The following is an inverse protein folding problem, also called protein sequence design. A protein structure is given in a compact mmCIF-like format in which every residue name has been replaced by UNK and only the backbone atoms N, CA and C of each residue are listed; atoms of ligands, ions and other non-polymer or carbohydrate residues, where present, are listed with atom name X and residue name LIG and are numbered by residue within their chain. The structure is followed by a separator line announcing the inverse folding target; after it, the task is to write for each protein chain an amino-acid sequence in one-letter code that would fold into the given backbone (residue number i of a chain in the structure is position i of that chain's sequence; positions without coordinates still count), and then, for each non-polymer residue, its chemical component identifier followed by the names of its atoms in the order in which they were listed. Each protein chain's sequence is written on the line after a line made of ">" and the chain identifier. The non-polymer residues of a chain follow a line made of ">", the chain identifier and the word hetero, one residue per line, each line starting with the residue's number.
data_IF_685377323514
#
_entry.id   IF_685377323514
#
_cell.length_a   1.000
_cell.length_b   1.000
_cell.length_c   1.000
_cell.angle_alpha   90.00
_cell.angle_beta   90.00
_cell.angle_gamma   90.00
#
_symmetry.space_group_name_H-M   'P 1'
#
loop_
_entity.id
_entity.type
_entity.pdbx_description
1 polymer ?
#
# COMPACT_ATOMS: atom_id res chain seq x y z
N UNK A 1 56.82 -14.83 48.33
CA UNK A 1 55.28 -14.74 47.23
C UNK A 1 55.84 -14.20 46.14
N UNK A 2 56.04 -15.19 45.56
CA UNK A 2 54.88 -15.90 43.90
C UNK A 2 55.14 -14.66 42.86
N UNK A 3 55.12 -14.81 41.91
CA UNK A 3 56.62 -15.67 41.34
C UNK A 3 56.45 -14.74 39.57
N UNK A 4 57.47 -15.12 39.53
CA UNK A 4 58.14 -14.47 37.81
C UNK A 4 58.39 -16.02 37.54
N UNK A 5 57.70 -16.08 35.82
CA UNK A 5 58.31 -16.89 34.98
C UNK A 5 57.19 -16.63 33.71
N UNK A 6 58.20 -15.76 32.68
CA UNK A 6 58.59 -16.29 31.80
C UNK A 6 57.84 -17.04 29.87
N UNK A 7 58.02 -16.22 29.16
CA UNK A 7 57.79 -17.28 28.04
C UNK A 7 57.96 -16.43 27.30
N UNK A 8 59.22 -17.90 26.64
CA UNK A 8 59.81 -17.88 24.99
C UNK A 8 58.98 -17.93 24.30
N UNK A 9 59.71 -17.89 23.06
CA UNK A 9 59.10 -18.44 21.48
C UNK A 9 57.91 -17.49 20.84
N UNK A 10 57.73 -17.54 19.73
CA UNK A 10 57.91 -18.21 18.31
C UNK A 10 58.09 -16.93 17.29
N UNK A 11 59.44 -17.21 15.92
CA UNK A 11 59.01 -16.87 14.90
C UNK A 11 57.81 -16.82 14.26
N UNK A 12 56.72 -16.21 14.11
CA UNK A 12 55.46 -16.50 12.83
C UNK A 12 55.30 -15.83 11.85
N UNK A 13 56.53 -16.52 10.86
CA UNK A 13 55.70 -16.40 9.58
C UNK A 13 54.74 -15.30 9.11
N UNK A 14 55.38 -15.31 7.50
CA UNK A 14 54.83 -14.56 6.36
C UNK A 14 53.47 -15.04 6.07
N UNK A 15 52.53 -14.25 6.58
CA UNK A 15 51.32 -13.60 6.78
C UNK A 15 50.60 -13.04 5.90
N UNK A 16 50.64 -12.31 4.62
CA UNK A 16 49.91 -11.64 4.01
C UNK A 16 48.54 -11.35 4.10
N UNK A 17 47.75 -10.66 5.31
CA UNK A 17 46.38 -10.81 5.19
C UNK A 17 46.02 -9.52 4.42
N UNK A 18 45.76 -10.00 3.14
CA UNK A 18 44.69 -8.89 2.05
C UNK A 18 43.96 -8.20 2.94
N UNK A 19 43.92 -7.25 3.48
CA UNK A 19 42.65 -6.28 3.46
C UNK A 19 42.02 -6.42 2.41
N UNK A 20 40.63 -6.82 2.68
CA UNK A 20 39.41 -6.86 1.69
C UNK A 20 38.90 -5.48 1.82
N UNK A 21 39.13 -4.64 0.86
CA UNK A 21 38.36 -3.66 0.57
C UNK A 21 37.25 -3.72 0.64
N UNK A 22 36.53 -2.57 1.41
CA UNK A 22 35.29 -2.48 1.47
C UNK A 22 34.44 -2.00 0.33
N UNK A 23 34.37 -2.76 -0.64
CA UNK A 23 33.28 -2.70 -1.69
C UNK A 23 32.01 -1.70 -1.01
N UNK A 24 31.92 -0.60 -2.01
CA UNK A 24 30.87 0.75 -1.85
C UNK A 24 30.00 -0.21 -2.16
N UNK A 25 29.15 0.54 -1.61
CA UNK A 25 27.28 0.10 -1.27
C UNK A 25 27.35 1.70 -2.45
N UNK A 26 27.44 0.70 -3.88
CA UNK A 26 27.00 1.61 -5.30
C UNK A 26 26.85 0.65 -6.20
N UNK A 27 25.95 -0.59 -6.10
CA UNK A 27 26.00 -1.41 -7.04
C UNK A 27 24.01 -2.30 -6.76
N UNK A 28 23.16 -1.45 -6.37
CA UNK A 28 21.51 -1.90 -6.83
C UNK A 28 20.61 -1.49 -6.89
N UNK A 29 21.25 -0.71 -8.28
CA UNK A 29 20.21 0.12 -8.86
C UNK A 29 20.51 0.41 -10.41
N UNK A 30 20.94 -1.34 -10.69
CA UNK A 30 21.44 -1.77 -11.92
C UNK A 30 19.80 -1.70 -13.28
N UNK A 31 19.12 -0.53 -13.27
CA UNK A 31 18.03 -0.51 -13.71
C UNK A 31 17.40 0.59 -13.11
N UNK A 32 17.88 2.18 -13.72
CA UNK A 32 17.28 2.89 -13.59
C UNK A 32 15.42 3.55 -14.17
N UNK A 33 14.69 2.96 -13.72
CA UNK A 33 13.37 3.36 -13.82
C UNK A 33 12.86 4.69 -13.71
N UNK A 34 14.02 5.32 -14.78
CA UNK A 34 13.67 6.98 -15.10
C UNK A 34 13.34 6.87 -16.36
N UNK A 35 12.06 7.38 -16.60
CA UNK A 35 11.20 7.90 -17.91
C UNK A 35 12.39 7.20 -19.36
N UNK A 36 12.10 6.31 -19.94
CA UNK A 36 12.99 5.91 -21.14
C UNK A 36 12.93 6.64 -22.26
N UNK A 37 13.50 7.93 -22.07
CA UNK A 37 14.07 8.93 -23.19
C UNK A 37 15.51 8.75 -23.48
N UNK A 38 16.66 7.61 -23.23
CA UNK A 38 17.97 7.85 -23.19
C UNK A 38 17.98 6.43 -24.20
N UNK A 39 18.98 6.88 -25.04
CA UNK A 39 19.61 5.78 -25.92
C UNK A 39 19.31 4.21 -25.24
N UNK A 40 19.80 3.95 -24.00
CA UNK A 40 19.48 2.95 -23.45
C UNK A 40 18.08 2.73 -22.70
N UNK A 41 17.18 3.67 -23.12
CA UNK A 41 15.10 3.04 -22.70
C UNK A 41 14.52 2.62 -23.68
N UNK A 42 13.57 2.36 -23.08
CA UNK A 42 12.40 1.52 -24.23
C UNK A 42 12.58 2.10 -25.31
N UNK A 43 12.19 3.65 -25.36
CA UNK A 43 11.99 4.40 -26.43
C UNK A 43 13.11 4.61 -28.13
N UNK A 44 14.61 4.60 -27.12
CA UNK A 44 15.61 4.29 -27.82
C UNK A 44 16.16 2.75 -28.56
N UNK A 45 15.61 1.71 -28.14
CA UNK A 45 15.76 0.49 -28.46
C UNK A 45 14.74 0.08 -29.68
N UNK A 46 13.69 0.62 -28.75
CA UNK A 46 12.44 0.77 -30.23
C UNK A 46 12.70 1.01 -31.49
N UNK A 47 13.13 2.57 -31.33
CA UNK A 47 13.55 3.36 -32.57
C UNK A 47 14.88 2.52 -33.36
N UNK A 48 15.78 1.84 -32.79
CA UNK A 48 16.49 1.00 -33.24
C UNK A 48 16.56 -0.06 -34.36
N UNK A 49 15.50 -0.76 -33.65
CA UNK A 49 14.61 -2.14 -33.96
C UNK A 49 13.76 -1.24 -35.42
N UNK A 50 13.32 -0.71 -35.41
CA UNK A 50 11.47 -0.39 -36.06
C UNK A 50 11.77 1.01 -36.00
N UNK A 51 12.48 1.85 -36.81
CA UNK A 51 12.57 3.06 -37.02
C UNK A 51 11.70 3.72 -37.63
N UNK A 52 10.57 3.53 -38.77
CA UNK A 52 9.44 3.92 -38.91
C UNK A 52 8.33 3.81 -38.48
N UNK A 53 8.05 3.78 -37.13
CA UNK A 53 7.33 3.68 -36.24
C UNK A 53 7.28 3.92 -34.76
N UNK A 54 6.90 4.89 -34.61
CA UNK A 54 6.06 5.74 -33.26
C UNK A 54 6.43 4.43 -32.04
N UNK A 55 7.28 4.48 -31.14
CA UNK A 55 7.19 3.73 -29.85
C UNK A 55 5.40 3.47 -29.11
N UNK A 56 5.32 2.52 -28.76
CA UNK A 56 3.99 2.46 -27.50
C UNK A 56 3.98 3.84 -26.99
N UNK A 57 2.95 4.50 -26.41
CA UNK A 57 2.52 5.14 -24.89
C UNK A 57 2.83 4.34 -24.06
N UNK A 58 3.54 4.79 -22.94
CA UNK A 58 3.41 3.68 -21.49
C UNK A 58 2.33 4.49 -20.56
N UNK A 59 1.85 3.91 -19.39
CA UNK A 59 1.13 4.30 -18.47
C UNK A 59 1.35 5.38 -17.89
N UNK A 60 2.70 5.52 -17.72
CA UNK A 60 3.39 6.76 -17.38
C UNK A 60 2.93 8.34 -18.07
N UNK A 61 2.85 7.69 -19.37
CA UNK A 61 2.82 8.97 -20.50
C UNK A 61 1.42 9.77 -20.26
N UNK A 62 0.47 8.76 -19.03
CA UNK A 62 -0.50 9.59 -18.63
C UNK A 62 -1.27 9.62 -17.44
N UNK A 63 -0.19 9.17 -16.51
CA UNK A 63 -0.41 9.96 -15.67
C UNK A 63 0.67 11.60 -15.08
N UNK A 64 -0.03 12.28 -14.30
CA UNK A 64 0.69 13.00 -14.29
C UNK A 64 1.37 13.07 -12.76
N UNK A 65 2.88 12.92 -13.43
CA UNK A 65 4.42 13.01 -12.32
C UNK A 65 4.08 13.30 -10.75
N UNK A 66 4.20 13.03 -9.80
CA UNK A 66 3.67 13.08 -8.44
C UNK A 66 4.59 14.40 -8.13
N UNK A 67 3.66 14.76 -7.10
CA UNK A 67 4.43 16.49 -6.74
C UNK A 67 5.61 16.03 -5.79
N UNK A 68 6.88 16.84 -5.48
CA UNK A 68 7.57 16.98 -4.58
C UNK A 68 7.05 17.01 -3.43
N UNK A 69 7.94 15.83 -2.12
CA UNK A 69 7.62 16.42 -0.71
C UNK A 69 7.78 17.60 -0.35
N UNK A 70 6.81 18.25 -0.43
CA UNK A 70 6.74 19.79 0.60
C UNK A 70 8.00 19.85 1.41
N UNK A 71 8.68 20.74 2.18
CA UNK A 71 9.53 20.87 2.50
C UNK A 71 9.05 21.12 4.32
N UNK A 72 7.69 21.74 4.28
CA UNK A 72 6.41 21.64 5.67
C UNK A 72 5.53 21.19 5.28
N UNK A 73 4.83 20.58 6.20
CA UNK A 73 3.49 20.17 6.70
C UNK A 73 2.25 20.59 6.15
N UNK A 74 1.82 20.30 4.73
CA UNK A 74 0.29 21.10 4.08
C UNK A 74 -0.85 21.06 5.41
N UNK A 75 -1.65 22.00 5.07
CA UNK A 75 -2.88 22.11 6.04
C UNK A 75 -3.97 20.86 5.82
N UNK A 76 -3.67 20.49 4.46
CA UNK A 76 -4.90 19.68 3.95
C UNK A 76 -4.12 18.94 3.23
N UNK A 77 -4.89 17.52 3.36
CA UNK A 77 -4.51 15.90 2.79
C UNK A 77 -5.06 15.86 1.50
N UNK A 78 -4.37 15.66 0.56
CA UNK A 78 -4.88 15.26 -0.52
C UNK A 78 -5.43 13.57 -1.20
N UNK A 79 -6.77 13.33 -1.21
CA UNK A 79 -6.83 11.85 -1.36
C UNK A 79 -7.23 11.07 -2.69
N UNK A 80 -7.03 10.65 -3.41
CA UNK A 80 -7.61 9.94 -4.05
C UNK A 80 -7.81 8.50 -3.75
N UNK A 81 -9.41 8.48 -4.35
CA UNK A 81 -10.27 7.45 -3.75
C UNK A 81 -10.80 6.48 -5.23
N UNK A 82 -10.05 4.93 -5.55
CA UNK A 82 -10.51 4.51 -6.82
C UNK A 82 -10.97 3.00 -6.48
N UNK A 83 -11.90 2.91 -7.20
CA UNK A 83 -12.15 1.55 -7.74
C UNK A 83 -11.55 1.18 -8.86
N UNK A 84 -11.81 -0.44 -9.62
CA UNK A 84 -11.99 -0.60 -10.54
C UNK A 84 -12.26 -0.04 -11.86
N UNK A 85 -13.45 0.12 -11.49
CA UNK A 85 -14.72 0.70 -12.37
C UNK A 85 -14.80 2.05 -12.23
N UNK A 86 -14.35 3.06 -11.26
CA UNK A 86 -14.77 4.93 -11.34
C UNK A 86 -13.75 4.80 -10.13
N UNK A 87 -13.38 6.24 -10.39
CA UNK A 87 -12.86 7.06 -9.33
C UNK A 87 -14.14 8.03 -8.30
N UNK A 88 -14.20 7.59 -7.19
CA UNK A 88 -14.78 8.11 -5.99
C UNK A 88 -13.98 9.21 -5.92
N UNK A 89 -12.74 9.45 -5.30
CA UNK A 89 -12.47 11.00 -5.54
C UNK A 89 -10.98 11.25 -5.97
N UNK A 90 -11.38 12.40 -6.60
CA UNK A 90 -9.77 12.45 -7.40
C UNK A 90 -9.25 14.23 -7.10
N UNK A 91 -7.82 13.59 -6.42
CA UNK A 91 -7.29 15.27 -6.18
C UNK A 91 -8.19 15.60 -5.26
N UNK A 92 -9.05 15.20 -4.70
CA UNK A 92 -9.68 15.75 -3.32
C UNK A 92 -8.97 16.37 -2.41
N UNK A 93 -9.04 17.41 -1.67
CA UNK A 93 -8.52 17.97 -0.37
C UNK A 93 -9.31 17.90 1.06
N UNK A 94 -8.87 17.20 1.80
CA UNK A 94 -9.70 16.95 3.04
C UNK A 94 -8.95 17.36 4.45
N UNK A 95 -9.63 17.44 5.38
CA UNK A 95 -9.03 17.28 7.01
C UNK A 95 -8.02 16.01 7.35
N UNK A 96 -9.22 14.80 6.75
CA UNK A 96 -7.94 13.75 7.86
C UNK A 96 -9.05 12.26 7.03
N UNK A 97 -8.71 11.27 6.92
CA UNK A 97 -9.28 10.17 6.89
C UNK A 97 -9.24 9.34 7.98
N UNK A 98 -10.08 8.23 7.91
CA UNK A 98 -9.95 7.25 8.71
C UNK A 98 -10.49 6.11 7.80
N UNK A 99 -9.12 4.81 8.44
CA UNK A 99 -9.01 3.73 7.21
C UNK A 99 -9.39 2.60 8.29
N UNK A 100 -9.78 1.58 7.73
CA UNK A 100 -10.22 0.44 7.90
C UNK A 100 -9.13 -1.14 7.90
N UNK A 101 -7.75 -0.54 8.60
CA UNK A 101 -6.60 -1.36 8.33
C UNK A 101 -6.74 -2.77 8.81
N UNK A 102 -6.17 -3.79 8.48
CA UNK A 102 -5.56 -5.25 8.46
C UNK A 102 -5.38 -4.79 10.10
N UNK A 103 -4.98 -4.19 10.81
CA UNK A 103 -4.28 -4.21 12.09
C UNK A 103 -5.38 -3.21 13.35
N UNK A 104 -5.87 -2.54 12.45
CA UNK A 104 -6.95 -1.67 13.43
C UNK A 104 -8.13 -0.56 12.68
N UNK A 105 -8.49 0.49 13.06
CA UNK A 105 -8.66 1.81 12.26
C UNK A 105 -7.67 2.51 12.23
N UNK A 106 -7.19 3.47 11.65
CA UNK A 106 -6.29 4.31 11.21
C UNK A 106 -6.74 5.89 10.74
N UNK A 107 -6.22 7.03 11.51
CA UNK A 107 -6.31 7.75 10.96
C UNK A 107 -5.23 8.96 10.40
N UNK A 108 -5.40 8.92 9.43
CA UNK A 108 -4.51 10.11 8.29
C UNK A 108 -4.29 10.99 7.96
N UNK A 109 -3.70 11.80 8.82
CA UNK A 109 -3.75 13.68 8.62
C UNK A 109 -2.69 13.91 7.54
N UNK A 110 -2.72 15.26 7.48
CA UNK A 110 -1.46 16.14 6.61
C UNK A 110 -0.39 15.67 7.33
N UNK A 111 0.91 15.66 6.55
CA UNK A 111 2.38 15.33 7.22
C UNK A 111 2.67 13.82 8.22
N UNK A 112 1.14 12.77 7.78
CA UNK A 112 1.37 10.93 7.99
C UNK A 112 2.47 10.90 7.39
N UNK A 113 3.46 9.51 8.43
CA UNK A 113 4.57 9.01 7.71
C UNK A 113 4.30 8.25 6.58
N UNK A 114 4.97 7.85 5.48
CA UNK A 114 4.82 7.46 4.51
C UNK A 114 3.84 5.77 5.20
N UNK A 115 3.11 5.29 4.35
CA UNK A 115 2.62 3.94 5.09
C UNK A 115 2.08 3.18 3.69
N UNK A 116 1.99 1.83 3.35
CA UNK A 116 1.33 1.14 2.81
C UNK A 116 0.50 0.24 3.90
N UNK A 117 -0.51 0.41 3.57
CA UNK A 117 -2.11 -0.76 4.95
C UNK A 117 -2.54 -1.55 3.94
N UNK A 118 -3.03 -2.39 4.20
CA UNK A 118 -3.80 -3.29 3.82
C UNK A 118 -5.08 -3.26 4.57
N UNK A 119 -6.52 -2.66 3.47
CA UNK A 119 -7.45 -3.19 3.96
C UNK A 119 -8.77 -3.76 4.16
N UNK A 120 -9.02 -4.11 5.12
CA UNK A 120 -10.30 -5.08 5.53
C UNK A 120 -11.56 -4.66 5.24
N UNK A 121 -12.26 -5.54 5.42
CA UNK A 121 -14.24 -4.56 5.01
C UNK A 121 -14.12 -4.25 6.29
N UNK A 122 -15.14 -3.28 6.20
CA UNK A 122 -15.09 -1.98 7.17
C UNK A 122 -15.14 -1.09 6.72
N UNK A 123 -15.59 0.51 7.57
CA UNK A 123 -16.02 1.92 7.27
C UNK A 123 -14.53 2.81 7.18
N UNK A 124 -14.82 3.35 5.87
CA UNK A 124 -13.92 4.46 5.18
C UNK A 124 -13.98 5.59 5.34
N UNK A 125 -13.66 6.69 6.30
CA UNK A 125 -14.73 8.23 6.65
C UNK A 125 -13.57 9.21 6.30
N UNK A 126 -13.96 9.99 5.13
CA UNK A 126 -13.49 11.32 4.71
C UNK A 126 -14.16 12.66 5.84
N UNK A 127 -13.19 13.70 6.03
CA UNK A 127 -13.93 14.48 7.33
C UNK A 127 -12.68 15.53 6.25
N UNK A 128 -14.17 16.53 5.82
CA UNK A 128 -13.86 17.70 5.13
C UNK A 128 -14.62 19.35 6.04
N UNK A 129 -13.82 19.49 6.85
CA UNK A 129 -14.52 20.65 7.73
C UNK A 129 -15.59 19.83 8.66
N UNK A 130 -17.04 20.57 8.61
CA UNK A 130 -18.52 19.55 9.19
C UNK A 130 -18.77 18.40 8.64
N UNK A 131 -18.34 18.53 7.48
CA UNK A 131 -18.97 17.12 6.19
C UNK A 131 -17.92 16.21 6.48
N UNK A 132 -18.95 14.38 6.77
CA UNK A 132 -17.62 13.14 7.11
C UNK A 132 -18.62 12.78 6.06
N UNK A 133 -18.46 12.33 4.64
CA UNK A 133 -18.88 11.18 3.76
C UNK A 133 -18.08 9.10 4.32
N UNK A 134 -19.09 8.85 4.90
CA UNK A 134 -18.70 7.77 5.02
C UNK A 134 -19.12 6.57 3.74
N UNK A 135 -17.78 5.65 3.70
CA UNK A 135 -17.92 4.53 2.60
C UNK A 135 -17.83 3.14 3.25
N UNK A 136 -18.77 1.86 2.69
CA UNK A 136 -18.28 0.45 3.16
C UNK A 136 -17.20 0.40 2.21
N UNK A 137 -15.83 -0.20 2.61
CA UNK A 137 -15.02 -0.76 1.37
C UNK A 137 -14.60 -2.42 2.00
N UNK A 138 -14.91 -3.26 0.90
CA UNK A 138 -14.84 -4.48 0.75
C UNK A 138 -13.51 -5.37 0.80
N UNK A 139 -12.23 -4.30 0.39
CA UNK A 139 -11.06 -4.66 0.45
C UNK A 139 -10.18 -3.82 -0.23
N UNK A 140 -8.95 -3.47 0.25
CA UNK A 140 -8.16 -2.79 -0.86
C UNK A 140 -6.96 -2.70 -0.42
N UNK A 141 -5.93 -1.29 -0.90
CA UNK A 141 -5.01 -0.97 -0.13
C UNK A 141 -4.95 0.50 -0.23
N UNK A 142 -3.88 1.18 1.12
CA UNK A 142 -4.25 2.88 1.32
C UNK A 142 -2.84 2.94 0.91
N UNK A 143 -2.31 3.70 0.29
CA UNK A 143 -0.39 3.84 0.29
C UNK A 143 -0.59 5.56 0.62
N UNK A 144 -0.40 5.61 1.83
CA UNK A 144 0.01 7.28 2.50
C UNK A 144 1.40 7.67 1.73
N UNK A 145 1.75 8.84 1.00
CA UNK A 145 2.62 9.15 0.77
C UNK A 145 3.01 10.50 1.57
N UNK A 146 4.85 10.65 1.77
CA UNK A 146 5.44 11.53 2.31
C UNK A 146 5.20 13.14 1.88
N UNK A 147 4.28 13.36 0.81
CA UNK A 147 4.07 14.41 0.79
C UNK A 147 2.08 14.92 0.57
N UNK A 148 2.31 14.67 1.63
CA UNK A 148 0.66 13.89 2.26
C UNK A 148 -0.57 13.79 1.05
N UNK A 149 -0.17 13.26 0.36
CA UNK A 149 -0.96 12.45 -0.56
C UNK A 149 -1.51 11.02 0.00
N UNK A 150 -2.71 10.78 -0.49
CA UNK A 150 -3.45 9.36 0.01
C UNK A 150 -3.77 8.82 -1.18
N UNK A 151 -3.98 7.36 -1.65
CA UNK A 151 -4.23 6.79 -2.39
C UNK A 151 -5.09 5.66 -1.87
N UNK A 152 -6.03 5.86 -2.00
CA UNK A 152 -7.03 4.54 -0.86
C UNK A 152 -7.80 3.76 -2.56
N UNK A 153 -7.44 2.37 -2.74
CA UNK A 153 -7.49 1.75 -4.05
C UNK A 153 -8.51 0.57 -3.48
N UNK A 154 -9.64 0.37 -3.45
CA UNK A 154 -10.78 -0.88 -2.70
C UNK A 154 -11.16 -1.07 -4.39
N UNK A 155 -11.23 -2.73 -3.89
CA UNK A 155 -12.34 -3.33 -5.02
C UNK A 155 -13.58 -3.25 -5.09
N UNK A 156 -14.28 -2.77 -3.82
CA UNK A 156 -15.77 -2.69 -4.13
C UNK A 156 -15.72 -1.44 -2.86
N UNK A 157 -17.10 -0.51 -3.23
CA UNK A 157 -17.13 0.66 -1.70
C UNK A 157 -18.51 0.97 -2.12
N UNK A 158 -18.92 1.32 -1.26
CA UNK A 158 -20.34 1.24 -1.33
C UNK A 158 -20.51 2.90 -0.13
N UNK A 159 -21.13 4.21 -0.61
CA UNK A 159 -21.91 4.98 0.47
C UNK A 159 -22.73 4.10 1.79
N UNK A 160 -22.16 4.40 3.17
CA UNK A 160 -23.51 4.30 4.04
C UNK A 160 -24.42 3.54 4.00
N UNK A 161 -25.01 4.88 3.41
CA UNK A 161 -26.69 5.24 3.35
C UNK A 161 -27.53 4.29 1.83
N UNK A 162 -26.24 3.28 1.70
CA UNK A 162 -27.35 2.67 0.35
C UNK A 162 -26.86 1.16 1.09
N UNK A 163 -26.13 0.97 1.98
CA UNK A 163 -26.69 -0.41 2.73
C UNK A 163 -28.33 -0.73 3.01
N UNK A 164 -28.64 -1.97 2.41
CA UNK A 164 -29.86 -2.73 2.81
C UNK A 164 -29.40 -3.67 4.19
N UNK A 165 -29.78 -3.36 5.51
CA UNK A 165 -29.79 -4.09 7.17
C UNK A 165 -30.43 -4.96 6.77
N UNK A 166 -31.82 -5.30 6.03
CA UNK A 166 -32.40 -6.76 5.88
C UNK A 166 -31.09 -7.34 5.05
N UNK A 167 -30.88 -7.23 4.04
CA UNK A 167 -30.11 -7.89 3.32
C UNK A 167 -28.61 -8.86 3.50
N UNK A 168 -27.87 -7.54 4.78
CA UNK A 168 -26.80 -7.55 5.56
C UNK A 168 -27.34 -8.91 6.50
N UNK A 169 -28.36 -8.66 7.22
CA UNK A 169 -28.77 -9.97 8.13
C UNK A 169 -29.05 -11.06 7.86
N UNK A 170 -29.88 -10.96 6.22
CA UNK A 170 -29.85 -12.39 5.83
C UNK A 170 -29.02 -13.09 5.54
N UNK A 171 -27.85 -12.47 4.96
CA UNK A 171 -26.58 -12.49 3.69
C UNK A 171 -25.44 -13.24 5.15
N UNK A 172 -25.31 -13.00 6.54
CA UNK A 172 -25.06 -13.16 7.35
C UNK A 172 -25.47 -14.15 8.31
N UNK A 173 -26.47 -14.58 8.15
CA UNK A 173 -27.21 -16.18 8.40
C UNK A 173 -26.77 -17.31 7.19
N UNK A 174 -27.19 -16.77 6.24
CA UNK A 174 -26.35 -17.64 5.24
C UNK A 174 -25.61 -18.38 5.32
N UNK A 175 -24.28 -17.21 5.05
CA UNK A 175 -23.12 -17.32 5.66
C UNK A 175 -22.53 -18.03 7.00
N UNK A 176 -23.30 -18.02 7.81
CA UNK A 176 -23.15 -18.75 9.33
C UNK A 176 -23.53 -20.15 8.71
N UNK A 177 -25.20 -20.34 8.14
CA UNK A 177 -25.08 -21.96 7.86
C UNK A 177 -24.02 -22.55 6.96
N UNK A 178 -23.78 -21.95 5.71
CA UNK A 178 -22.42 -22.58 5.29
C UNK A 178 -21.24 -22.96 6.36
N UNK A 179 -20.77 -21.84 6.69
CA UNK A 179 -19.53 -22.37 7.54
C UNK A 179 -19.80 -23.79 8.34
N UNK A 180 -21.27 -23.81 8.72
CA UNK A 180 -21.11 -25.37 9.98
C UNK A 180 -21.49 -26.46 8.68
N UNK A 181 -21.43 -26.32 7.14
CA UNK A 181 -21.97 -27.20 6.22
C UNK A 181 -20.41 -27.92 5.42
N UNK A 182 -19.51 -26.54 5.80
CA UNK A 182 -18.30 -26.94 4.87
C UNK A 182 -17.74 -28.05 5.31
N UNK A 183 -17.63 -28.71 4.59
CA UNK A 183 -16.69 -30.43 4.92
C UNK A 183 -14.87 -29.80 4.27
N UNK A 184 -14.39 -29.10 3.49
CA UNK A 184 -13.74 -28.72 2.55
C UNK A 184 -13.03 -27.82 3.25
N UNK A 185 -11.47 -27.43 3.37
CA UNK A 185 -10.64 -25.72 3.97
C UNK A 185 -11.52 -24.54 2.97
N UNK A 186 -11.37 -25.00 1.62
CA UNK A 186 -11.44 -23.83 0.92
C UNK A 186 -13.50 -23.72 1.10
N UNK A 187 -14.41 -24.14 0.84
CA UNK A 187 -15.51 -24.20 1.48
C UNK A 187 -15.60 -23.10 2.75
N UNK A 188 -15.02 -23.91 3.66
CA UNK A 188 -14.41 -23.11 5.26
C UNK A 188 -14.09 -21.68 5.16
N UNK A 189 -13.09 -21.35 4.22
CA UNK A 189 -12.35 -20.38 4.16
C UNK A 189 -13.87 -18.98 3.10
N UNK A 190 -14.24 -19.62 2.47
CA UNK A 190 -15.51 -18.60 1.50
C UNK A 190 -16.48 -18.06 2.95
N UNK A 191 -17.27 -19.10 3.14
CA UNK A 191 -17.86 -18.93 4.09
C UNK A 191 -17.35 -17.99 5.35
N UNK A 192 -16.29 -18.33 6.11
CA UNK A 192 -15.64 -17.35 7.08
C UNK A 192 -15.47 -15.96 6.02
N UNK A 193 -14.80 -15.40 5.08
CA UNK A 193 -14.86 -14.30 4.50
C UNK A 193 -16.62 -13.76 4.27
N UNK A 194 -17.19 -14.99 3.90
CA UNK A 194 -18.69 -14.23 3.70
C UNK A 194 -18.97 -13.38 5.07
N UNK A 195 -18.86 -14.10 6.12
CA UNK A 195 -18.58 -13.69 7.85
C UNK A 195 -18.64 -12.74 7.85
N UNK A 196 -17.47 -12.52 7.66
CA UNK A 196 -16.61 -11.01 8.13
C UNK A 196 -16.65 -10.38 6.64
N UNK A 197 -17.39 -10.48 6.20
CA UNK A 197 -17.81 -8.73 5.56
C UNK A 197 -19.51 -8.41 6.02
N UNK A 198 -19.79 -9.47 6.30
CA UNK A 198 -21.23 -9.23 6.61
C UNK A 198 -21.55 -8.92 8.06
N UNK A 199 -20.47 -9.44 8.98
CA UNK A 199 -20.21 -8.78 10.06
C UNK A 199 -19.87 -7.21 10.12
N UNK A 200 -18.48 -7.47 9.84
CA UNK A 200 -18.29 -5.83 9.41
C UNK A 200 -19.78 -4.72 9.03
N UNK A 201 -20.09 -5.25 7.86
CA UNK A 201 -21.57 -4.22 7.30
C UNK A 201 -22.43 -4.30 8.01
N UNK A 202 -22.60 -5.13 9.28
CA UNK A 202 -23.35 -5.06 10.37
C UNK A 202 -23.22 -4.33 11.58
N UNK A 203 -21.84 -4.08 11.22
CA UNK A 203 -21.43 -3.04 12.37
C UNK A 203 -21.19 -1.85 11.97
N UNK A 204 -20.95 -1.66 10.78
CA UNK A 204 -21.09 -0.42 9.91
C UNK A 204 -22.20 0.21 10.16
N UNK A 205 -23.48 -0.08 10.22
CA UNK A 205 -25.17 0.19 10.04
C UNK A 205 -24.99 0.68 11.59
N UNK A 206 -24.56 0.06 12.10
CA UNK A 206 -24.96 0.51 13.99
C UNK A 206 -23.97 1.17 14.40
N UNK A 207 -22.94 1.76 13.56
CA UNK A 207 -21.77 3.20 14.58
C UNK A 207 -22.10 4.08 13.49
#
# INVERSE_FOLDING_TARGET
>A
MTHTRSETSDEDDGRSVRRRSRATRGQIHGGRAGGGGGRYGFRGKWKKLIPNLEPPKTPLSFMQPRPPTPSAIPSKLTVNFVLPYKSELSAKEVDMVILPATTGQMGVLPGHVATIAELKPGIFSVHDGNEVSKYFVSSGFAFVHANSVTDVVAVEAVPVEHIDPELVQKGLAEFQQKINSATTDLAKAEAQIGIDVHSALNSALTA
#
